data_IF_423022750888
#
_entry.id   IF_423022750888
#
_cell.length_a   1.000
_cell.length_b   1.000
_cell.length_c   1.000
_cell.angle_alpha   90.00
_cell.angle_beta   90.00
_cell.angle_gamma   90.00
#
_symmetry.space_group_name_H-M   'P 1'
#
loop_
_entity.id
_entity.type
_entity.pdbx_description
1 polymer ?
#
# COMPACT_ATOMS: atom_id res chain seq x y z
N UNK A 1 -15.12 10.08 -9.78
CA UNK A 1 -14.47 9.07 -9.94
C UNK A 1 -12.87 9.09 -9.85
N UNK A 2 -12.24 8.98 -8.54
CA UNK A 2 -11.01 8.95 -8.41
C UNK A 2 -10.52 7.72 -8.10
N UNK A 3 -9.40 7.09 -8.94
CA UNK A 3 -9.25 5.87 -8.76
C UNK A 3 -7.82 5.98 -8.44
N UNK A 4 -6.90 4.98 -7.27
CA UNK A 4 -5.52 5.21 -6.93
C UNK A 4 -5.44 3.52 -7.15
N UNK A 5 -4.44 3.19 -7.81
CA UNK A 5 -3.78 2.23 -7.65
C UNK A 5 -2.33 1.93 -6.83
N UNK A 6 -2.46 1.62 -5.88
CA UNK A 6 -0.96 1.43 -5.31
C UNK A 6 -0.58 0.39 -5.42
N UNK A 7 0.77 -0.22 -5.91
CA UNK A 7 1.48 -1.37 -6.04
C UNK A 7 2.82 -1.01 -5.58
N UNK A 8 2.81 -1.87 -3.58
CA UNK A 8 3.70 -2.22 -3.00
C UNK A 8 4.70 -2.83 -3.40
N UNK A 9 5.11 -3.96 -4.35
CA UNK A 9 5.90 -4.89 -4.83
C UNK A 9 6.80 -3.79 -5.78
N UNK A 10 6.26 -2.81 -6.52
CA UNK A 10 6.74 -1.83 -7.75
C UNK A 10 7.32 -0.70 -6.85
N UNK A 11 6.61 -0.16 -5.81
CA UNK A 11 6.19 1.17 -4.95
C UNK A 11 6.15 2.30 -6.18
N UNK A 12 5.04 1.80 -6.53
CA UNK A 12 4.53 3.07 -7.97
C UNK A 12 2.91 3.13 -7.25
N UNK A 13 1.60 4.80 -7.59
CA UNK A 13 1.18 4.44 -7.67
C UNK A 13 0.37 5.50 -9.06
N UNK A 14 -0.48 4.84 -9.42
CA UNK A 14 -1.37 5.22 -10.63
C UNK A 14 -2.47 6.04 -10.06
N UNK A 15 -2.52 7.08 -10.49
CA UNK A 15 -3.85 8.07 -10.13
C UNK A 15 -4.60 8.47 -11.63
N UNK A 16 -5.93 7.70 -11.35
CA UNK A 16 -6.77 8.40 -12.20
C UNK A 16 -8.14 9.24 -11.67
N UNK A 17 -8.92 10.13 -12.73
CA UNK A 17 -10.15 10.87 -12.75
C UNK A 17 -10.22 10.78 -13.85
N UNK A 18 -11.71 10.45 -13.93
CA UNK A 18 -12.98 9.83 -15.00
C UNK A 18 -11.92 9.13 -16.21
N UNK A 19 -11.95 7.85 -15.35
CA UNK A 19 -10.97 6.92 -16.55
C UNK A 19 -9.80 7.83 -17.11
N UNK A 20 -9.12 9.17 -17.00
CA UNK A 20 -8.07 9.51 -18.13
C UNK A 20 -7.26 9.55 -16.41
N UNK A 21 -6.15 8.83 -17.15
CA UNK A 21 -4.85 9.02 -16.26
C UNK A 21 -3.82 10.56 -15.89
N UNK A 22 -4.03 10.98 -14.63
CA UNK A 22 -3.83 12.38 -14.20
C UNK A 22 -2.08 12.04 -13.86
N UNK A 23 -2.06 11.14 -12.94
CA UNK A 23 -0.30 11.57 -12.35
C UNK A 23 0.32 9.79 -12.17
N UNK A 24 1.25 9.84 -12.20
CA UNK A 24 1.70 8.18 -11.46
C UNK A 24 3.17 8.86 -10.83
N UNK A 25 3.15 8.12 -9.81
CA UNK A 25 4.05 8.39 -9.04
C UNK A 25 5.21 7.17 -8.40
N UNK A 26 6.51 6.87 -8.06
CA UNK A 26 7.37 6.19 -7.74
C UNK A 26 8.04 6.67 -6.67
N UNK A 27 8.25 5.58 -5.58
CA UNK A 27 8.64 5.54 -4.51
C UNK A 27 9.05 4.10 -4.15
N UNK A 28 9.96 4.01 -2.73
CA UNK A 28 10.59 2.65 -2.32
C UNK A 28 9.72 1.90 -2.28
N UNK A 29 9.34 0.22 -2.82
CA UNK A 29 8.70 -0.80 -2.53
C UNK A 29 8.64 -0.68 -1.35
N UNK A 30 7.50 -2.09 -0.63
CA UNK A 30 7.28 -2.64 0.70
C UNK A 30 8.62 -3.34 0.77
N UNK A 31 9.01 -4.09 -0.25
CA UNK A 31 10.17 -4.57 0.26
C UNK A 31 11.74 -3.89 0.07
N UNK A 32 11.90 -2.66 -0.38
CA UNK A 32 12.48 -2.24 -0.13
C UNK A 32 12.72 -1.73 1.17
N UNK A 33 11.71 -1.07 1.61
CA UNK A 33 11.30 -0.74 3.22
C UNK A 33 11.93 -1.73 4.47
N UNK A 34 11.39 -2.57 3.99
CA UNK A 34 11.97 -3.76 4.46
C UNK A 34 13.35 -4.39 4.33
N UNK A 35 14.13 -4.20 3.52
CA UNK A 35 15.21 -4.48 2.88
C UNK A 35 16.24 -3.40 4.37
N UNK A 36 15.72 -1.94 3.84
CA UNK A 36 16.12 -1.23 4.53
C UNK A 36 16.36 -1.39 6.45
N UNK A 37 15.36 -2.15 6.81
CA UNK A 37 14.74 -1.73 8.59
C UNK A 37 15.69 -3.18 8.84
N UNK A 38 15.45 -3.68 7.87
CA UNK A 38 16.15 -5.39 8.53
C UNK A 38 17.59 -5.92 7.95
N UNK A 39 18.02 -4.77 7.03
CA UNK A 39 19.56 -4.74 7.27
C UNK A 39 20.29 -6.11 6.50
N UNK A 40 19.05 -6.55 5.44
CA UNK A 40 19.10 -8.03 5.03
C UNK A 40 19.53 -8.22 3.69
N UNK A 41 20.47 -8.64 3.31
CA UNK A 41 21.18 -8.87 1.70
C UNK A 41 20.16 -10.43 1.35
N UNK A 42 19.17 -10.66 1.89
CA UNK A 42 17.69 -11.88 1.59
C UNK A 42 17.23 -11.51 0.57
N UNK A 43 16.45 -12.42 -0.05
CA UNK A 43 15.67 -12.26 -1.41
C UNK A 43 14.29 -12.16 -0.98
N UNK A 44 13.42 -11.43 -1.25
CA UNK A 44 12.52 -11.10 -1.19
C UNK A 44 11.61 -11.48 -0.47
N UNK A 45 11.17 -12.97 -0.81
CA UNK A 45 10.09 -13.94 -0.01
C UNK A 45 10.75 -13.85 1.50
N UNK A 46 11.87 -14.08 1.12
CA UNK A 46 12.63 -14.77 2.70
C UNK A 46 12.59 -13.43 3.71
N UNK A 47 13.28 -11.82 3.54
CA UNK A 47 12.38 -10.97 3.75
C UNK A 47 10.93 -10.80 4.70
N UNK A 48 10.15 -11.15 3.85
CA UNK A 48 8.96 -11.21 4.36
C UNK A 48 8.87 -12.32 5.11
N UNK A 49 8.29 -13.40 5.39
CA UNK A 49 8.68 -14.53 6.48
C UNK A 49 9.74 -14.22 7.52
N UNK A 50 10.71 -13.43 7.51
CA UNK A 50 11.48 -12.79 8.67
C UNK A 50 10.56 -11.74 9.30
N UNK A 51 10.57 -10.70 8.41
CA UNK A 51 9.23 -9.71 9.20
C UNK A 51 8.29 -10.52 9.89
N UNK A 52 7.49 -10.83 9.48
CA UNK A 52 6.21 -11.61 9.76
C UNK A 52 6.50 -12.54 11.04
N UNK A 53 7.62 -13.42 10.63
CA UNK A 53 8.10 -14.08 12.25
C UNK A 53 8.68 -13.32 13.41
N UNK A 54 8.73 -12.23 13.11
CA UNK A 54 9.61 -11.29 14.10
C UNK A 54 8.30 -10.23 14.42
N UNK A 55 6.87 -10.45 14.39
CA UNK A 55 6.02 -9.25 14.76
C UNK A 55 6.24 -8.01 14.28
N UNK A 56 7.29 -7.82 13.30
CA UNK A 56 7.36 -6.08 13.09
C UNK A 56 6.50 -5.60 11.77
N UNK A 57 5.73 -6.86 11.67
CA UNK A 57 4.80 -6.42 10.07
C UNK A 57 3.91 -5.11 10.28
N UNK A 58 3.24 -5.05 11.42
CA UNK A 58 2.15 -4.19 11.52
C UNK A 58 2.88 -2.92 11.49
N UNK A 59 3.88 -2.43 12.48
CA UNK A 59 4.50 -1.27 12.57
C UNK A 59 5.11 -0.93 10.96
N UNK A 60 5.89 -1.68 10.65
CA UNK A 60 6.21 -1.51 9.12
C UNK A 60 4.72 -0.88 8.32
N UNK A 61 3.68 -1.76 8.14
CA UNK A 61 2.92 -1.78 7.36
C UNK A 61 2.06 0.16 7.54
N UNK A 62 1.87 -0.10 9.21
CA UNK A 62 1.65 1.50 9.84
C UNK A 62 2.44 2.71 9.15
N UNK A 63 3.22 2.63 9.24
CA UNK A 63 4.62 3.63 8.75
C UNK A 63 4.27 3.88 7.48
N UNK A 64 4.43 2.45 6.44
CA UNK A 64 4.17 2.56 4.93
C UNK A 64 3.05 3.03 4.54
N UNK A 65 2.01 2.37 4.71
CA UNK A 65 1.19 3.01 4.65
C UNK A 65 0.61 4.53 4.36
N UNK A 66 0.92 5.37 6.19
CA UNK A 66 0.87 6.29 6.62
C UNK A 66 1.56 7.37 5.43
N UNK A 67 2.88 6.86 5.23
CA UNK A 67 3.61 7.83 4.23
C UNK A 67 2.88 7.75 3.06
N UNK A 68 1.96 7.00 2.41
CA UNK A 68 1.65 7.12 0.90
C UNK A 68 0.08 7.94 1.04
N UNK A 69 -0.52 7.61 1.77
CA UNK A 69 -1.24 8.37 2.67
C UNK A 69 -1.09 10.05 3.14
N UNK A 70 -0.02 10.37 3.31
CA UNK A 70 -0.06 11.48 3.54
C UNK A 70 1.09 12.78 2.86
N UNK A 71 1.42 11.62 2.00
CA UNK A 71 2.58 12.68 1.02
C UNK A 71 1.53 12.22 -0.19
N UNK A 72 1.28 11.63 -0.64
CA UNK A 72 0.53 11.50 -1.83
C UNK A 72 -1.07 11.49 -2.33
N UNK A 73 -1.68 11.49 -1.48
CA UNK A 73 -3.42 11.28 -1.23
C UNK A 73 -4.03 12.55 0.02
N UNK A 74 -3.10 13.14 0.92
CA UNK A 74 -3.81 13.54 1.83
C UNK A 74 -4.58 14.84 1.30
N UNK A 75 -4.67 15.54 0.48
CA UNK A 75 -5.13 16.82 0.17
C UNK A 75 -6.53 16.57 -1.21
N UNK A 76 -6.91 15.37 -0.66
CA UNK A 76 -8.30 15.04 -1.86
C UNK A 76 -9.13 14.76 -1.17
N UNK A 77 -10.30 15.65 -1.52
CA UNK A 77 -11.60 15.16 -0.89
C UNK A 77 -12.38 13.95 -1.82
N UNK A 78 -11.80 12.54 -0.97
CA UNK A 78 -12.43 11.53 -1.91
C UNK A 78 -14.09 11.40 -1.01
N UNK A 79 -14.79 10.70 -2.18
CA UNK A 79 -16.41 10.31 -1.96
C UNK A 79 -16.14 8.71 -1.86
N UNK A 80 -17.91 8.35 -1.29
CA UNK A 80 -18.07 6.93 -1.95
C UNK A 80 -18.00 6.12 -2.88
N UNK A 81 -17.89 6.98 -3.85
CA UNK A 81 -17.44 6.68 -5.37
C UNK A 81 -16.08 6.73 -6.01
N UNK A 82 -14.82 7.06 -4.86
CA UNK A 82 -13.68 7.20 -5.13
C UNK A 82 -13.10 5.50 -4.49
N UNK A 83 -12.37 5.32 -5.09
CA UNK A 83 -11.35 3.79 -5.25
C UNK A 83 -9.69 3.93 -4.83
N UNK A 84 -9.64 3.50 -3.50
CA UNK A 84 -8.42 3.00 -3.68
C UNK A 84 -7.90 1.04 -3.76
N UNK A 85 -6.91 1.17 -4.48
CA UNK A 85 -6.62 -0.61 -5.04
C UNK A 85 -5.16 -0.55 -4.55
N UNK A 86 -5.41 -1.21 -3.73
CA UNK A 86 -3.84 -1.49 -2.95
C UNK A 86 -3.69 -3.40 -3.52
N UNK A 87 -2.27 -2.85 -3.92
CA UNK A 87 -1.79 -4.42 -4.88
C UNK A 87 -0.54 -4.99 -4.67
N UNK A 88 -0.25 -6.10 -4.59
CA UNK A 88 1.02 -6.66 -4.54
C UNK A 88 1.06 -7.89 -4.06
N UNK A 89 1.90 -8.87 -3.93
CA UNK A 89 1.99 -10.22 -3.51
C UNK A 89 1.81 -9.79 -2.07
N UNK A 90 1.68 -9.31 -1.32
CA UNK A 90 1.50 -9.18 0.09
C UNK A 90 0.00 -9.54 0.65
N UNK A 91 -0.86 -9.24 -0.22
CA UNK A 91 -2.29 -9.71 -0.08
C UNK A 91 -2.61 -10.89 -0.22
N UNK A 92 -1.87 -11.71 -0.69
CA UNK A 92 -2.15 -13.05 -0.26
C UNK A 92 -2.21 -13.23 1.24
N UNK A 93 -1.75 -12.54 2.24
CA UNK A 93 -1.81 -12.70 3.00
C UNK A 93 -3.59 -12.30 3.60
N UNK A 94 -4.15 -13.03 4.07
CA UNK A 94 -5.39 -11.89 4.63
C UNK A 94 -5.29 -11.11 5.79
N UNK A 95 -4.45 -11.37 6.73
CA UNK A 95 -4.18 -10.61 7.91
C UNK A 95 -3.17 -9.26 7.31
N UNK A 96 -2.86 -9.47 6.07
CA UNK A 96 -2.30 -7.61 6.14
C UNK A 96 -3.29 -7.19 5.39
N UNK A 97 -4.18 -7.71 4.62
CA UNK A 97 -5.40 -6.61 4.07
C UNK A 97 -6.17 -6.17 5.17
N UNK A 98 -6.73 -6.93 6.54
CA UNK A 98 -7.07 -6.08 7.29
C UNK A 98 -6.20 -5.17 8.29
N UNK A 99 -5.35 -5.34 8.18
CA UNK A 99 -4.13 -4.19 8.70
C UNK A 99 -4.59 -2.96 8.12
N UNK A 100 -3.87 -2.70 6.59
CA UNK A 100 -3.79 -1.95 5.86
C UNK A 100 -5.28 -1.55 6.01
N UNK A 101 -6.37 -2.31 5.84
CA UNK A 101 -7.89 -1.36 5.79
C UNK A 101 -8.06 -0.96 7.21
N UNK A 102 -7.26 -1.45 8.18
CA UNK A 102 -7.81 -0.13 9.28
C UNK A 102 -7.27 0.65 9.56
N UNK A 103 -5.92 0.70 8.94
CA UNK A 103 -4.81 1.52 8.60
C UNK A 103 -5.38 2.99 8.30
N UNK A 104 -6.01 2.71 6.90
CA UNK A 104 -6.49 3.60 6.22
C UNK A 104 -8.23 4.10 6.67
N UNK A 105 -8.80 3.55 7.15
CA UNK A 105 -10.02 3.70 8.11
C UNK A 105 -9.85 4.47 8.93
N UNK A 106 -8.71 4.50 10.18
CA UNK A 106 -8.38 5.67 11.19
C UNK A 106 -8.12 6.70 10.58
N UNK A 107 -7.89 7.03 9.00
CA UNK A 107 -7.42 8.36 8.94
C UNK A 107 -9.00 8.92 8.20
N UNK A 108 -10.44 8.37 8.11
CA UNK A 108 -11.18 9.18 7.93
C UNK A 108 -11.58 9.26 6.26
N UNK A 109 -10.72 8.63 5.58
CA UNK A 109 -11.14 8.61 3.96
C UNK A 109 -12.56 7.90 3.97
N UNK A 110 -13.29 9.02 3.38
CA UNK A 110 -14.70 8.50 2.92
C UNK A 110 -14.62 7.68 1.37
N UNK A 111 -13.84 6.50 1.47
CA UNK A 111 -13.72 5.91 -0.24
C UNK A 111 -13.70 4.42 0.10
N UNK A 112 -13.62 2.93 -1.35
CA UNK A 112 -13.94 2.19 -1.21
C UNK A 112 -12.03 1.63 -1.39
N UNK A 113 -11.72 0.67 -0.46
CA UNK A 113 -10.57 0.38 -0.26
C UNK A 113 -11.03 -1.41 -0.77
N UNK A 114 -10.03 -1.86 -1.72
CA UNK A 114 -9.78 -3.37 -2.35
C UNK A 114 -7.97 -3.96 -2.25
N UNK A 115 -7.92 -5.05 -2.10
CA UNK A 115 -6.81 -5.43 -2.00
C UNK A 115 -6.71 -6.58 -2.66
N UNK A 116 -5.41 -6.70 -3.91
CA UNK A 116 -5.21 -7.83 -5.09
C UNK A 116 -4.11 -8.46 -5.05
N UNK A 117 -3.59 -9.50 -4.92
CA UNK A 117 -2.53 -10.05 -5.35
C UNK A 117 -1.29 -9.56 -6.73
N UNK A 118 -2.14 -9.23 -7.31
CA UNK A 118 -0.98 -8.69 -8.84
C UNK A 118 -2.17 -7.68 -9.55
N UNK A 119 -1.45 -7.02 -10.66
CA UNK A 119 -1.81 -5.91 -11.86
C UNK A 119 -2.60 -6.73 -12.67
N UNK A 120 -3.55 -7.62 -12.33
CA UNK A 120 -5.16 -8.12 -13.07
C UNK A 120 -5.77 -7.15 -13.22
#
# INVERSE_FOLDING_TARGET
MKVYNINFDCGRITYFEYNSLVQVYRFHSFYDICEIVFSSSLPADDILAKVIVKEKIIPILDCYVQMLLDTFIVSMDFTENDFLYFRGKLFSYKFISCEVEKIVKNKDFNCQCYFFESEE
#
